data_IF_345990206345
#
_entry.id   IF_345990206345
#
_cell.length_a   1.000
_cell.length_b   1.000
_cell.length_c   1.000
_cell.angle_alpha   90.00
_cell.angle_beta   90.00
_cell.angle_gamma   90.00
#
_symmetry.space_group_name_H-M   'P 1'
#
loop_
_entity.id
_entity.type
_entity.pdbx_description
1 polymer ?
#
# COMPACT_ATOMS: atom_id res chain seq x y z
N UNK A 1 -26.06 16.62 -19.44
CA UNK A 1 -25.83 18.29 -20.05
C UNK A 1 -26.43 19.19 -19.30
N UNK A 2 -25.80 19.68 -18.58
CA UNK A 2 -26.44 21.20 -17.43
C UNK A 2 -26.60 22.19 -18.37
N UNK A 3 -27.42 23.32 -17.35
CA UNK A 3 -27.84 23.74 -18.12
C UNK A 3 -26.28 25.29 -18.20
N UNK A 4 -25.33 24.80 -17.30
CA UNK A 4 -24.40 25.35 -17.68
C UNK A 4 -23.37 25.37 -18.78
N UNK A 5 -23.38 23.98 -19.20
CA UNK A 5 -22.39 23.59 -20.17
C UNK A 5 -23.17 23.94 -21.44
N UNK A 6 -24.52 23.69 -21.43
CA UNK A 6 -25.01 24.41 -22.55
C UNK A 6 -24.96 26.03 -22.91
N UNK A 7 -25.07 27.20 -22.01
CA UNK A 7 -24.50 28.28 -22.10
C UNK A 7 -22.92 28.04 -22.67
N UNK A 8 -21.86 27.82 -22.07
CA UNK A 8 -20.54 27.44 -22.50
C UNK A 8 -20.62 27.16 -23.44
N UNK A 9 -21.41 26.01 -24.32
CA UNK A 9 -21.50 25.56 -25.79
C UNK A 9 -21.88 26.58 -26.45
N UNK A 10 -22.45 27.50 -26.37
CA UNK A 10 -23.54 28.49 -27.09
C UNK A 10 -21.67 29.59 -26.66
N UNK A 11 -21.22 30.09 -25.71
CA UNK A 11 -20.76 31.15 -25.53
C UNK A 11 -19.37 30.81 -26.38
N UNK A 12 -18.52 29.68 -26.16
CA UNK A 12 -17.37 29.22 -27.18
C UNK A 12 -17.67 29.66 -28.77
N UNK A 13 -19.02 28.93 -29.30
CA UNK A 13 -19.65 29.04 -30.24
C UNK A 13 -19.54 30.84 -31.00
N UNK A 14 -20.46 31.61 -30.04
CA UNK A 14 -19.79 32.70 -30.05
C UNK A 14 -19.05 34.00 -30.26
N UNK A 15 -18.12 33.49 -29.33
CA UNK A 15 -16.72 34.13 -29.44
C UNK A 15 -15.52 32.99 -29.85
N UNK A 16 -15.44 32.22 -30.66
CA UNK A 16 -15.34 31.19 -31.18
C UNK A 16 -13.51 30.78 -30.58
N UNK A 17 -13.57 31.08 -29.41
CA UNK A 17 -13.02 30.90 -28.21
C UNK A 17 -12.96 29.68 -27.72
N UNK A 18 -12.45 28.49 -28.01
CA UNK A 18 -12.56 26.92 -27.43
C UNK A 18 -11.88 26.88 -26.36
N UNK A 19 -12.23 25.75 -25.30
CA UNK A 19 -11.30 25.39 -24.33
C UNK A 19 -10.50 24.49 -24.69
N UNK A 20 -8.93 24.99 -23.93
CA UNK A 20 -7.51 24.40 -24.80
C UNK A 20 -7.75 22.86 -25.13
N UNK A 21 -6.21 22.23 -25.71
CA UNK A 21 -6.46 20.61 -25.69
C UNK A 21 -6.30 20.10 -24.42
N UNK A 22 -5.76 19.84 -23.28
CA UNK A 22 -5.57 19.57 -22.01
C UNK A 22 -6.97 19.66 -21.23
N UNK A 23 -7.60 20.96 -21.05
CA UNK A 23 -9.23 21.20 -20.66
C UNK A 23 -10.33 20.29 -21.43
N UNK A 24 -9.91 19.52 -22.90
CA UNK A 24 -10.95 19.14 -23.58
C UNK A 24 -10.44 17.20 -22.82
N UNK A 25 -8.99 16.93 -23.44
CA UNK A 25 -9.00 15.60 -22.50
C UNK A 25 -9.66 15.52 -21.47
N UNK A 26 -8.96 16.33 -20.02
CA UNK A 26 -9.87 16.60 -18.90
C UNK A 26 -11.10 16.20 -19.17
N UNK A 27 -11.98 16.56 -19.33
CA UNK A 27 -13.34 16.72 -19.44
C UNK A 27 -13.97 15.08 -20.36
N UNK A 28 -12.77 15.14 -21.38
CA UNK A 28 -13.63 13.72 -22.18
C UNK A 28 -12.90 12.53 -21.08
N UNK A 29 -12.08 12.91 -19.95
CA UNK A 29 -11.76 11.42 -19.43
C UNK A 29 -12.40 11.67 -18.06
N UNK A 30 -13.13 12.80 -17.56
CA UNK A 30 -13.97 12.68 -16.84
C UNK A 30 -15.58 11.77 -17.06
N UNK A 31 -15.82 12.09 -18.68
CA UNK A 31 -17.11 11.61 -19.02
C UNK A 31 -16.87 10.20 -18.78
N UNK A 32 -16.17 9.67 -19.57
CA UNK A 32 -15.63 8.07 -19.47
C UNK A 32 -15.83 7.53 -18.54
N UNK A 33 -14.88 8.28 -17.35
CA UNK A 33 -15.20 7.87 -15.94
C UNK A 33 -16.45 7.87 -15.18
N UNK A 34 -17.12 9.10 -15.72
CA UNK A 34 -18.17 8.97 -14.79
C UNK A 34 -19.34 7.67 -15.96
N UNK A 35 -19.33 7.51 -16.75
CA UNK A 35 -19.65 6.78 -17.91
C UNK A 35 -20.01 5.30 -17.62
N UNK A 36 -18.65 5.13 -17.64
CA UNK A 36 -17.79 3.64 -16.93
C UNK A 36 -18.48 3.45 -15.19
N UNK A 37 -18.15 4.49 -14.88
CA UNK A 37 -19.11 4.19 -13.39
C UNK A 37 -20.56 4.12 -13.48
N UNK A 38 -21.23 4.53 -14.12
CA UNK A 38 -22.90 4.71 -14.39
C UNK A 38 -23.26 3.48 -15.47
N UNK A 39 -22.25 2.46 -15.94
CA UNK A 39 -22.55 1.16 -16.51
C UNK A 39 -22.08 0.72 -15.65
N UNK A 40 -21.43 0.21 -14.09
CA UNK A 40 -21.32 -0.54 -13.52
C UNK A 40 -22.70 -0.89 -12.70
N UNK A 41 -23.01 -1.94 -12.63
CA UNK A 41 -23.70 -2.40 -11.51
C UNK A 41 -23.41 -1.93 -9.73
N UNK A 42 -24.29 -1.04 -9.18
CA UNK A 42 -24.96 -0.80 -8.25
C UNK A 42 -23.88 -1.42 -7.18
N UNK A 43 -23.43 -2.66 -7.24
CA UNK A 43 -22.39 -3.11 -5.94
C UNK A 43 -20.69 -3.70 -6.34
N UNK A 44 -20.71 -3.34 -7.09
CA UNK A 44 -19.44 -3.33 -7.73
C UNK A 44 -18.42 -2.13 -8.22
N UNK A 45 -17.29 -1.52 -7.31
CA UNK A 45 -16.47 -0.57 -7.25
C UNK A 45 -15.44 -1.19 -8.36
N UNK A 46 -15.22 -0.14 -9.42
CA UNK A 46 -13.83 -0.64 -10.57
C UNK A 46 -12.78 -1.44 -9.36
N UNK A 47 -12.63 -1.50 -8.81
CA UNK A 47 -12.00 -2.20 -8.47
C UNK A 47 -11.78 -3.66 -7.76
N UNK A 48 -13.34 -4.23 -7.80
CA UNK A 48 -13.65 -5.63 -7.20
C UNK A 48 -13.25 -5.58 -5.84
N UNK A 49 -14.17 -4.20 -5.14
CA UNK A 49 -14.35 -3.82 -3.60
C UNK A 49 -14.14 -4.97 -3.11
N UNK A 50 -16.23 -5.16 -3.47
CA UNK A 50 -17.10 -5.70 -2.49
C UNK A 50 -16.80 -7.86 -2.61
N UNK A 51 -16.45 -8.13 -4.02
CA UNK A 51 -16.08 -9.35 -4.24
C UNK A 51 -14.90 -9.47 -3.06
N UNK A 52 -13.81 -8.97 -2.98
CA UNK A 52 -12.69 -8.92 -2.17
C UNK A 52 -13.05 -9.07 -0.58
N UNK A 53 -13.84 -8.19 -0.46
CA UNK A 53 -14.31 -8.00 0.79
C UNK A 53 -15.82 -9.09 1.23
N UNK A 54 -16.44 -10.19 0.41
CA UNK A 54 -17.05 -11.56 0.52
C UNK A 54 -15.77 -12.57 0.69
N UNK A 55 -14.30 -12.51 -0.28
CA UNK A 55 -13.17 -13.36 0.25
C UNK A 55 -12.79 -13.52 1.07
N UNK A 56 -12.52 -12.27 1.95
CA UNK A 56 -11.52 -11.97 3.38
C UNK A 56 -12.83 -12.72 4.33
N UNK A 57 -14.08 -12.37 4.03
CA UNK A 57 -14.83 -12.26 5.41
C UNK A 57 -15.19 -14.33 5.07
N UNK A 58 -14.85 -15.21 4.13
CA UNK A 58 -14.95 -16.55 3.62
C UNK A 58 -13.74 -17.08 4.28
N UNK A 59 -12.81 -16.35 3.78
CA UNK A 59 -11.21 -16.56 4.58
C UNK A 59 -11.37 -16.76 5.94
N UNK A 60 -11.71 -15.74 6.44
CA UNK A 60 -11.73 -16.01 8.14
C UNK A 60 -12.53 -16.47 8.60
N UNK A 61 -13.68 -16.58 7.69
CA UNK A 61 -15.36 -17.37 8.20
C UNK A 61 -15.89 -16.17 9.43
N UNK A 62 -15.57 -14.98 9.21
CA UNK A 62 -16.29 -14.00 10.11
C UNK A 62 -17.45 -12.86 9.18
N UNK A 63 -18.10 -12.54 10.23
CA UNK A 63 -19.58 -11.94 9.05
C UNK A 63 -18.97 -10.62 9.06
N UNK A 64 -18.25 -10.46 9.17
CA UNK A 64 -17.45 -8.56 9.44
C UNK A 64 -16.33 -8.47 8.61
N UNK A 65 -15.71 -7.45 8.26
CA UNK A 65 -14.60 -7.12 8.19
C UNK A 65 -14.38 -5.54 8.64
N UNK A 66 -12.71 -5.19 9.28
CA UNK A 66 -12.80 -3.69 9.41
C UNK A 66 -12.00 -3.28 8.27
N UNK A 67 -12.70 -2.17 7.72
CA UNK A 67 -11.82 -1.07 6.97
C UNK A 67 -11.00 -0.19 7.15
N UNK A 68 -10.87 -0.06 8.57
CA UNK A 68 -9.84 1.21 9.28
C UNK A 68 -8.43 1.45 8.95
N UNK A 69 -8.46 2.71 7.92
CA UNK A 69 -6.97 2.84 7.72
C UNK A 69 -6.29 3.34 8.87
N UNK A 70 -6.93 2.88 10.35
CA UNK A 70 -5.78 3.03 11.42
C UNK A 70 -6.21 2.07 12.31
N UNK A 71 -5.76 0.83 12.50
CA UNK A 71 -5.54 -0.11 13.54
C UNK A 71 -4.93 0.35 14.88
N UNK A 72 -6.02 0.56 16.00
CA UNK A 72 -5.22 1.27 17.22
C UNK A 72 -4.59 -0.18 17.59
N UNK A 73 -3.29 -0.81 18.41
CA UNK A 73 -3.48 -1.80 19.11
C UNK A 73 -4.55 -2.22 19.88
N UNK A 74 -5.14 -3.34 20.00
CA UNK A 74 -6.30 -3.34 20.51
C UNK A 74 -7.21 -3.61 19.30
N UNK A 75 -7.57 -3.22 18.08
CA UNK A 75 -8.78 -3.06 17.42
C UNK A 75 -8.45 -5.08 16.76
N UNK A 76 -7.16 -5.79 17.05
CA UNK A 76 -7.13 -6.96 16.38
C UNK A 76 -8.32 -7.32 16.73
N UNK A 77 -9.22 -8.10 15.16
CA UNK A 77 -10.36 -8.94 15.39
C UNK A 77 -9.55 -10.98 16.24
N UNK A 78 -8.56 -10.80 16.28
CA UNK A 78 -7.36 -12.15 16.92
C UNK A 78 -6.71 -11.68 17.84
N UNK A 79 -7.09 -12.15 19.10
CA UNK A 79 -6.26 -12.01 20.06
C UNK A 79 -5.02 -12.85 20.48
N UNK A 80 -4.93 -13.71 19.44
CA UNK A 80 -4.07 -14.45 19.42
C UNK A 80 -2.81 -14.34 17.70
N UNK A 81 -3.05 -14.00 16.73
CA UNK A 81 -2.10 -13.85 16.01
C UNK A 81 -1.81 -12.52 15.27
N UNK A 82 -2.19 -11.44 16.65
CA UNK A 82 -1.85 -10.01 15.81
C UNK A 82 -2.06 -9.29 14.43
N UNK A 83 -2.38 -10.03 13.65
CA UNK A 83 -2.39 -9.73 12.18
C UNK A 83 -3.93 -9.47 11.85
N UNK A 84 -3.56 -7.90 11.79
CA UNK A 84 -5.05 -7.18 10.72
C UNK A 84 -5.01 -7.80 9.26
N UNK A 85 -5.33 -8.57 9.18
CA UNK A 85 -5.82 -9.30 7.83
C UNK A 85 -4.63 -8.73 7.01
N UNK A 86 -4.20 -8.88 6.56
CA UNK A 86 -3.46 -9.11 5.08
C UNK A 86 -2.21 -10.14 4.79
N UNK A 87 -2.66 -11.63 4.80
CA UNK A 87 -1.42 -12.96 4.69
C UNK A 87 -1.55 -13.09 3.30
N UNK A 88 -0.58 -12.44 2.47
CA UNK A 88 0.10 -13.64 1.79
C UNK A 88 1.44 -12.60 1.23
N UNK A 89 2.29 -13.63 2.26
CA UNK A 89 3.49 -13.02 1.90
C UNK A 89 4.04 -12.83 0.56
N UNK A 90 4.46 -11.96 0.06
CA UNK A 90 5.36 -11.72 -0.88
C UNK A 90 6.74 -11.86 -0.20
N UNK A 91 7.18 -12.37 -0.35
CA UNK A 91 9.14 -12.28 -0.08
C UNK A 91 9.73 -11.42 -0.84
N UNK A 92 9.93 -10.61 0.36
CA UNK A 92 9.91 -9.25 0.44
C UNK A 92 9.65 -8.68 1.32
N UNK A 93 10.01 -9.00 2.70
CA UNK A 93 9.28 -8.03 3.89
C UNK A 93 10.31 -6.47 4.35
N UNK A 94 9.20 -5.84 4.50
CA UNK A 94 8.90 -4.21 4.47
C UNK A 94 9.35 -4.92 6.07
N UNK A 95 10.54 -5.22 6.76
CA UNK A 95 11.08 -5.13 7.37
C UNK A 95 12.29 -4.64 7.34
N UNK A 96 12.03 -3.54 8.38
CA UNK A 96 13.57 -2.25 7.58
C UNK A 96 15.09 -3.31 8.25
N UNK A 97 15.31 -3.49 7.50
CA UNK A 97 16.66 -4.34 7.65
C UNK A 97 17.40 -3.29 8.75
N UNK A 98 17.88 -3.74 9.82
CA UNK A 98 18.69 -3.14 10.84
C UNK A 98 20.24 -3.03 11.02
N UNK A 99 21.11 -2.27 10.77
CA UNK A 99 22.68 -2.67 10.82
C UNK A 99 23.21 -3.66 9.97
N UNK A 100 24.03 -4.53 9.82
CA UNK A 100 24.70 -5.38 9.32
C UNK A 100 23.70 -5.79 7.94
N UNK A 101 22.74 -6.51 8.43
CA UNK A 101 21.34 -7.21 7.41
C UNK A 101 21.25 -6.36 6.47
N UNK A 102 21.40 -5.17 6.18
CA UNK A 102 20.83 -3.71 5.56
C UNK A 102 21.61 -4.00 4.57
N UNK A 103 23.16 -3.98 5.41
CA UNK A 103 24.21 -3.80 4.03
C UNK A 103 24.29 -4.74 3.50
N UNK A 104 24.58 -5.83 3.94
CA UNK A 104 24.54 -7.34 3.41
C UNK A 104 23.19 -7.50 1.70
N UNK A 105 22.55 -6.68 2.40
CA UNK A 105 21.31 -6.59 0.90
C UNK A 105 21.88 -6.14 0.44
N UNK A 106 21.89 -4.82 0.37
CA UNK A 106 22.44 -3.98 -0.35
C UNK A 106 23.48 -4.36 -1.35
N UNK A 107 24.79 -4.76 -0.88
CA UNK A 107 25.84 -4.73 -1.46
C UNK A 107 26.23 -6.08 -1.65
N UNK A 108 25.34 -7.28 -1.80
CA UNK A 108 24.96 -8.56 -2.30
C UNK A 108 26.47 -9.39 -1.60
N UNK A 109 26.51 -8.79 -0.36
CA UNK A 109 27.47 -10.06 0.57
C UNK A 109 27.24 -10.68 1.21
N UNK A 110 27.21 -12.39 1.16
CA UNK A 110 26.83 -13.49 2.15
C UNK A 110 27.44 -13.93 2.86
N UNK A 111 27.98 -13.06 4.07
CA UNK A 111 28.59 -13.87 5.59
C UNK A 111 27.80 -14.92 5.67
N UNK A 112 28.96 -16.09 5.86
CA UNK A 112 28.84 -17.69 6.77
C UNK A 112 28.47 -17.34 8.30
N UNK A 113 27.65 -17.83 8.67
CA UNK A 113 27.45 -18.03 10.15
C UNK A 113 28.49 -18.00 11.02
N UNK A 114 29.44 -17.43 11.18
CA UNK A 114 30.56 -17.90 12.08
C UNK A 114 30.23 -18.25 13.49
N UNK A 115 30.10 -19.45 14.12
CA UNK A 115 29.85 -19.73 15.46
C UNK A 115 31.02 -18.86 16.23
N UNK A 116 31.23 -18.01 16.52
CA UNK A 116 32.45 -17.40 17.72
C UNK A 116 31.55 -17.66 18.94
N UNK A 117 31.98 -18.74 19.55
CA UNK A 117 31.25 -18.41 20.98
C UNK A 117 32.39 -17.79 21.46
N UNK A 118 31.98 -16.57 22.46
CA UNK A 118 32.75 -15.64 23.01
C UNK A 118 33.60 -16.29 24.27
N UNK A 119 34.84 -16.42 23.65
CA UNK A 119 36.42 -17.24 24.43
C UNK A 119 36.44 -15.56 25.49
N UNK A 120 35.91 -16.20 26.79
CA UNK A 120 36.67 -14.82 27.72
C UNK A 120 38.25 -14.23 27.37
N UNK A 121 38.22 -13.02 27.21
CA UNK A 121 40.05 -12.32 27.46
C UNK A 121 40.70 -12.93 28.61
N UNK A 122 41.92 -13.35 27.71
CA UNK A 122 42.90 -14.36 28.41
C UNK A 122 43.43 -13.06 29.81
N UNK A 123 43.61 -13.54 30.97
CA UNK A 123 44.42 -12.41 31.83
C UNK A 123 45.82 -11.69 31.28
N UNK A 124 45.52 -10.30 31.77
CA UNK A 124 47.03 -9.61 31.08
C UNK A 124 47.97 -9.97 32.42
N UNK A 125 49.17 -10.18 31.51
CA UNK A 125 50.17 -10.71 32.45
C UNK A 125 51.18 -9.46 33.22
N UNK A 126 51.70 -9.69 34.32
CA UNK A 126 51.88 -8.58 34.87
C UNK A 126 53.27 -8.02 34.46
N UNK A 127 53.54 -6.42 34.37
CA UNK A 127 54.54 -6.12 33.70
C UNK A 127 55.57 -6.50 34.79
N UNK A 128 57.15 -6.61 34.02
CA UNK A 128 57.82 -6.34 35.33
C UNK A 128 58.51 -5.38 35.88
N UNK A 129 58.81 -5.11 37.14
CA UNK A 129 59.53 -4.17 37.72
C UNK A 129 60.47 -4.14 37.38
N UNK A 130 61.08 -2.61 37.71
CA UNK A 130 62.09 -1.88 37.35
C UNK A 130 63.81 -2.61 37.37
#
# INVERSE_FOLDING_TARGET
>A
MTPKEAFRKLSHKFHGKGPGKMKQEKRMKQYEEEMKLKQMSSGDTPLMSMEKMRDAQAKLHTPYIVISGHIKPGQTSDPRSGFGTIEKESIGSLTPMLGDQKVEYFLGIKRKPENTSMKPPLPKRPRPDK
#
